data_IF_603769990114
#
_entry.id   IF_603769990114
#
_cell.length_a   1.000
_cell.length_b   1.000
_cell.length_c   1.000
_cell.angle_alpha   90.00
_cell.angle_beta   90.00
_cell.angle_gamma   90.00
#
_symmetry.space_group_name_H-M   'P 1'
#
loop_
_entity.id
_entity.type
_entity.pdbx_description
1 polymer ?
#
# COMPACT_ATOMS: atom_id res chain seq x y z
N UNK A 1 22.01 -14.32 -19.37
CA UNK A 1 21.13 -12.95 -18.58
C UNK A 1 20.02 -13.10 -19.01
N UNK A 2 19.10 -13.96 -18.05
CA UNK A 2 17.60 -13.56 -18.42
C UNK A 2 17.24 -12.54 -18.44
N UNK A 3 16.34 -11.52 -19.17
CA UNK A 3 15.98 -9.88 -19.43
C UNK A 3 14.90 -10.14 -18.08
N UNK A 4 15.58 -9.17 -16.95
CA UNK A 4 14.82 -8.70 -15.89
C UNK A 4 13.46 -8.32 -16.78
N UNK A 5 12.19 -9.00 -16.11
CA UNK A 5 11.17 -8.53 -16.60
C UNK A 5 11.03 -6.89 -16.05
N UNK A 6 9.79 -5.78 -16.50
CA UNK A 6 10.20 -4.18 -16.38
C UNK A 6 9.81 -4.26 -15.05
N UNK A 7 10.54 -2.92 -14.58
CA UNK A 7 10.10 -3.28 -12.83
C UNK A 7 9.01 -2.84 -13.08
N UNK A 8 8.42 -3.32 -11.27
CA UNK A 8 6.88 -3.03 -11.20
C UNK A 8 7.07 -1.76 -10.75
N UNK A 9 6.47 -0.47 -11.48
CA UNK A 9 6.03 0.52 -10.98
C UNK A 9 4.71 0.57 -10.13
N UNK A 10 4.41 0.95 -9.51
CA UNK A 10 3.45 1.64 -8.34
C UNK A 10 3.02 2.93 -8.61
N UNK A 11 3.21 3.69 -9.59
CA UNK A 11 2.61 5.18 -10.07
C UNK A 11 1.15 5.14 -10.32
N UNK A 12 0.48 5.44 -9.76
CA UNK A 12 -0.62 5.28 -9.90
C UNK A 12 -1.67 3.98 -9.32
N UNK A 13 -1.10 3.05 -8.72
CA UNK A 13 -1.63 2.01 -8.07
C UNK A 13 -2.17 2.29 -7.08
N UNK A 14 -3.41 1.88 -6.85
CA UNK A 14 -4.62 1.64 -5.35
C UNK A 14 -3.86 0.36 -5.14
N UNK A 15 -4.00 0.52 -3.34
CA UNK A 15 -4.14 -0.85 -2.70
C UNK A 15 -5.20 -0.95 -1.33
N UNK A 16 -5.13 -1.95 -1.08
CA UNK A 16 -5.80 -1.98 0.17
C UNK A 16 -5.25 -3.13 1.15
N UNK A 17 -5.23 -3.35 2.21
CA UNK A 17 -4.64 -4.79 3.23
C UNK A 17 -5.43 -5.49 3.37
N UNK A 18 -5.24 -6.87 2.89
CA UNK A 18 -5.92 -8.14 3.14
C UNK A 18 -5.77 -8.93 4.23
N UNK A 19 -4.42 -8.71 4.89
CA UNK A 19 -4.41 -9.41 6.06
C UNK A 19 -2.83 -8.74 6.53
N UNK A 20 -3.15 -8.54 8.29
CA UNK A 20 -2.53 -7.46 9.29
C UNK A 20 -2.56 -8.63 10.27
N UNK A 21 -1.34 -7.82 11.51
CA UNK A 21 -0.63 -8.63 12.49
C UNK A 21 -1.87 -8.23 13.34
N UNK A 22 -2.29 -9.22 14.41
CA UNK A 22 -3.39 -8.67 15.81
C UNK A 22 -2.62 -7.80 16.40
N UNK A 23 -4.39 -6.88 15.86
CA UNK A 23 -3.88 -5.15 16.64
C UNK A 23 -3.72 -4.73 15.61
N UNK A 24 -3.42 -5.24 14.39
CA UNK A 24 -2.54 -3.91 13.43
C UNK A 24 -3.82 -2.67 13.04
N UNK A 25 -3.18 -2.08 12.57
CA UNK A 25 -4.32 -0.44 12.34
C UNK A 25 -4.88 -0.20 11.07
N UNK A 26 -4.55 -1.17 10.03
CA UNK A 26 -4.72 -0.99 8.86
C UNK A 26 -5.76 -2.67 8.70
N UNK A 27 -6.60 -2.21 7.61
CA UNK A 27 -7.51 -3.61 7.19
C UNK A 27 -7.70 -3.21 5.74
N UNK A 28 -8.87 -3.91 5.22
CA UNK A 28 -9.47 -3.87 3.84
C UNK A 28 -10.26 -2.39 3.74
N UNK A 29 -10.27 -2.04 4.61
CA UNK A 29 -10.99 -0.39 4.55
C UNK A 29 -9.94 0.74 4.18
N UNK A 30 -8.52 0.65 4.26
CA UNK A 30 -7.70 1.05 4.00
C UNK A 30 -7.00 1.16 3.17
N UNK A 31 -6.91 2.18 1.77
CA UNK A 31 -6.68 2.43 0.80
C UNK A 31 -5.33 3.15 1.02
N UNK A 32 -4.51 2.49 0.10
CA UNK A 32 -2.90 3.05 -0.23
C UNK A 32 -3.20 3.97 -1.53
N UNK A 33 -3.16 5.03 -1.65
CA UNK A 33 -2.61 5.52 -2.98
C UNK A 33 -0.92 6.11 -3.35
N UNK A 34 -1.07 5.01 -4.47
CA UNK A 34 0.84 5.47 -4.74
C UNK A 34 0.91 6.23 -5.80
N UNK A 35 2.11 6.93 -5.18
CA UNK A 35 2.82 7.79 -6.47
C UNK A 35 4.30 7.16 -6.74
N UNK A 36 4.51 7.41 -7.55
CA UNK A 36 6.75 7.18 -7.88
C UNK A 36 6.59 7.93 -9.17
N UNK A 37 8.16 8.46 -8.94
CA UNK A 37 9.07 8.99 -9.44
C UNK A 37 10.51 8.53 -9.57
N UNK A 38 10.43 7.65 -10.73
CA UNK A 38 11.60 7.02 -10.92
C UNK A 38 12.15 5.98 -9.60
N UNK A 39 13.05 6.28 -8.71
CA UNK A 39 13.22 5.40 -7.63
C UNK A 39 11.99 5.92 -6.39
N UNK A 40 11.55 6.74 -6.16
CA UNK A 40 11.08 7.35 -5.00
C UNK A 40 10.03 7.38 -5.29
N UNK A 41 9.32 6.54 -3.95
CA UNK A 41 7.97 5.93 -4.40
C UNK A 41 7.12 6.68 -2.99
N UNK A 42 5.85 7.03 -3.09
CA UNK A 42 5.14 7.80 -1.79
C UNK A 42 3.60 7.53 -1.76
N UNK A 43 3.15 7.27 -0.53
CA UNK A 43 1.30 6.88 -0.67
C UNK A 43 0.96 7.77 0.53
N UNK A 44 0.03 8.44 -0.09
CA UNK A 44 -0.99 9.04 1.09
C UNK A 44 -2.23 7.57 1.07
N UNK A 45 -2.75 7.01 2.54
CA UNK A 45 -3.77 6.47 2.87
C UNK A 45 -4.51 6.73 3.95
N UNK A 46 -5.73 6.50 4.06
CA UNK A 46 -6.82 6.79 4.94
C UNK A 46 -7.96 5.59 4.63
N UNK A 47 -9.13 5.48 5.68
CA UNK A 47 -9.63 4.00 6.19
C UNK A 47 -9.19 3.22 7.07
N UNK A 48 -10.67 3.14 7.41
CA UNK A 48 -10.82 1.60 9.16
C UNK A 48 -10.62 2.84 9.95
N UNK A 49 -9.43 2.73 10.83
CA UNK A 49 -8.95 3.06 12.14
C UNK A 49 -8.07 4.51 11.69
N UNK A 50 -7.58 4.32 10.29
CA UNK A 50 -6.36 5.48 9.47
C UNK A 50 -7.05 6.88 9.31
N UNK A 51 -7.53 7.81 10.03
CA UNK A 51 -8.07 9.10 9.77
C UNK A 51 -7.33 9.96 8.42
N UNK A 52 -5.54 9.75 8.70
CA UNK A 52 -4.53 10.58 7.45
C UNK A 52 -3.22 9.15 7.66
N UNK A 53 -2.52 8.80 6.70
CA UNK A 53 -1.45 8.41 6.59
C UNK A 53 -0.69 8.90 5.59
N UNK A 54 0.97 8.89 5.42
CA UNK A 54 1.60 9.17 4.49
C UNK A 54 2.65 8.14 4.48
N UNK A 55 3.15 7.35 3.87
CA UNK A 55 4.77 6.65 3.55
C UNK A 55 5.35 7.01 2.69
N UNK A 56 6.62 7.72 2.80
CA UNK A 56 7.77 8.05 1.60
C UNK A 56 9.00 6.93 1.75
N UNK A 57 9.29 6.80 0.57
CA UNK A 57 10.44 5.16 0.51
C UNK A 57 10.99 5.71 -0.53
N UNK A 58 11.58 4.45 -0.69
CA UNK A 58 12.44 4.19 -2.54
C UNK A 58 12.72 2.63 -2.68
N UNK A 59 12.23 2.50 -3.50
CA UNK A 59 12.64 0.90 -4.27
C UNK A 59 13.71 0.78 -4.78
N UNK A 60 14.68 -0.08 -4.81
CA UNK A 60 15.80 -1.22 -4.83
C UNK A 60 15.74 -2.54 -5.42
N UNK A 61 16.72 -3.10 -5.41
CA UNK A 61 16.46 -4.30 -6.50
C UNK A 61 16.31 -5.11 -5.46
N UNK A 62 16.23 -4.96 -3.97
CA UNK A 62 16.35 -5.76 -2.41
C UNK A 62 14.69 -5.46 -2.75
N UNK A 63 13.79 -4.46 -3.10
CA UNK A 63 12.69 -4.02 -2.45
C UNK A 63 12.40 -2.61 -1.96
N UNK A 64 11.17 -2.38 -0.97
CA UNK A 64 10.63 -0.99 -0.89
C UNK A 64 11.59 -1.00 0.39
N UNK A 65 11.84 -0.12 0.94
CA UNK A 65 11.79 0.89 2.64
C UNK A 65 11.18 2.44 2.53
N UNK A 66 10.28 2.10 3.53
CA UNK A 66 9.87 3.49 3.47
C UNK A 66 9.90 4.08 5.26
N UNK A 67 9.36 5.27 5.16
CA UNK A 67 8.77 5.84 6.51
C UNK A 67 7.61 5.90 6.42
N UNK A 68 7.16 5.12 7.50
CA UNK A 68 5.61 6.35 7.52
C UNK A 68 4.93 7.30 8.79
N UNK A 69 3.89 7.64 8.71
CA UNK A 69 3.34 8.33 9.61
C UNK A 69 1.71 8.94 9.59
N UNK A 70 1.40 8.80 10.38
CA UNK A 70 -0.08 8.67 10.50
C UNK A 70 -1.15 9.00 11.85
N UNK A 71 -2.28 9.31 11.66
CA UNK A 71 -3.30 9.66 12.57
C UNK A 71 -3.98 8.74 12.77
N UNK A 72 -5.11 8.47 13.85
CA UNK A 72 -5.89 7.58 13.78
C UNK A 72 -7.25 8.11 13.85
N UNK A 73 -8.17 7.54 14.51
CA UNK A 73 -9.10 8.30 14.15
C UNK A 73 -9.69 8.41 15.98
N UNK A 74 -8.71 7.92 16.56
CA UNK A 74 -8.92 8.76 18.12
C UNK A 74 -7.74 9.73 18.52
N UNK A 75 -7.24 10.43 16.94
CA UNK A 75 -6.16 11.60 17.12
C UNK A 75 -5.11 11.41 17.73
N UNK A 76 -4.67 9.98 17.87
CA UNK A 76 -3.17 9.56 18.12
C UNK A 76 -2.36 9.77 16.78
N UNK A 77 -1.16 10.26 17.21
CA UNK A 77 0.02 10.34 16.42
C UNK A 77 0.96 9.04 16.28
N UNK A 78 1.14 8.40 15.46
CA UNK A 78 2.15 7.72 15.13
C UNK A 78 3.01 7.36 13.77
N UNK A 79 4.07 6.47 14.08
CA UNK A 79 4.71 6.58 13.12
C UNK A 79 5.75 5.34 13.15
N UNK A 80 6.54 5.27 11.95
CA UNK A 80 7.82 3.83 11.65
C UNK A 80 8.13 3.60 10.53
N UNK A 81 8.69 2.98 10.59
CA UNK A 81 9.74 2.17 9.30
C UNK A 81 9.28 0.77 8.91
N UNK A 82 9.54 0.77 7.04
CA UNK A 82 8.45 -0.97 7.34
C UNK A 82 9.64 -0.93 5.73
N UNK A 83 9.65 -2.82 5.37
CA UNK A 83 10.25 -2.97 4.00
C UNK A 83 9.43 -3.57 3.31
N UNK A 84 9.01 -3.83 2.26
CA UNK A 84 8.44 -4.69 1.15
C UNK A 84 8.80 -5.75 0.22
N UNK A 85 8.65 -6.60 0.55
CA UNK A 85 9.21 -7.92 -1.13
C UNK A 85 7.35 -7.38 -2.36
N UNK A 86 7.98 -7.45 -3.13
CA UNK A 86 6.54 -7.18 -4.12
C UNK A 86 7.02 -8.36 -5.10
N UNK A 87 5.46 -8.98 -5.43
CA UNK A 87 5.23 -9.74 -6.15
C UNK A 87 3.60 -9.47 -6.71
N UNK A 88 3.45 -10.96 -7.56
CA UNK A 88 2.58 -10.52 -8.74
C UNK A 88 1.85 -11.77 -8.59
N UNK A 89 0.23 -11.28 -8.15
CA UNK A 89 -0.57 -12.51 -7.90
C UNK A 89 -0.67 -13.17 -9.32
N UNK A 90 -1.67 -14.37 -9.98
CA UNK A 90 -1.89 -15.25 -11.00
C UNK A 90 -2.31 -14.63 -12.03
N UNK A 91 -3.50 -13.19 -11.62
CA UNK A 91 -4.25 -12.22 -12.41
C UNK A 91 -4.06 -11.17 -12.21
N UNK A 92 -2.34 -11.08 -12.24
CA UNK A 92 -1.39 -9.95 -13.04
C UNK A 92 -1.52 -8.60 -11.94
N UNK A 93 -2.34 -8.52 -10.85
CA UNK A 93 -2.18 -7.74 -9.82
C UNK A 93 -0.89 -7.59 -9.21
N UNK A 94 -0.70 -6.57 -8.58
CA UNK A 94 0.55 -6.45 -7.21
C UNK A 94 0.25 -6.77 -6.25
N UNK A 95 0.84 -7.61 -5.41
CA UNK A 95 1.05 -7.55 -4.06
C UNK A 95 2.54 -7.42 -3.13
N UNK A 96 2.15 -6.92 -2.39
CA UNK A 96 2.96 -6.23 -1.05
C UNK A 96 3.01 -7.08 -0.15
N UNK A 97 4.13 -7.41 0.21
CA UNK A 97 4.51 -7.84 2.14
C UNK A 97 4.84 -7.20 2.68
N UNK A 98 4.39 -6.50 3.56
CA UNK A 98 5.26 -5.32 4.24
C UNK A 98 5.76 -6.05 5.64
N UNK A 99 7.03 -5.75 6.14
CA UNK A 99 7.35 -5.72 7.25
C UNK A 99 7.57 -4.57 7.87
N UNK A 100 6.42 -4.34 9.28
CA UNK A 100 6.66 -2.99 9.49
C UNK A 100 6.98 -2.98 11.44
N UNK A 101 7.53 -1.56 11.57
CA UNK A 101 8.01 -1.48 13.17
C UNK A 101 7.63 0.28 13.65
N UNK A 102 6.81 0.03 14.29
CA UNK A 102 7.12 1.17 15.07
C UNK A 102 7.73 1.94 15.79
N UNK A 103 8.18 3.19 15.35
CA UNK A 103 8.89 4.00 15.95
C UNK A 103 8.70 4.91 17.30
N UNK A 104 7.16 4.97 17.23
CA UNK A 104 6.80 5.84 18.06
C UNK A 104 6.40 5.14 19.26
N UNK A 105 6.36 3.55 19.07
CA UNK A 105 6.17 2.82 20.06
C UNK A 105 6.87 1.36 20.07
N UNK A 106 6.35 0.47 21.34
CA UNK A 106 7.02 -1.02 21.24
C UNK A 106 5.61 -1.53 20.07
N UNK A 107 6.45 -2.52 19.25
CA UNK A 107 5.42 -3.63 18.36
C UNK A 107 6.11 -3.54 16.81
N UNK A 108 6.15 -4.85 16.24
CA UNK A 108 6.55 -4.47 14.51
C UNK A 108 5.27 -5.82 14.04
N UNK A 109 5.31 -5.94 13.09
CA UNK A 109 4.19 -6.78 12.59
C UNK A 109 4.13 -7.00 10.61
N UNK A 110 3.73 -7.82 10.43
CA UNK A 110 3.23 -8.04 8.81
C UNK A 110 2.22 -7.39 8.49
N UNK A 111 2.28 -6.87 6.88
CA UNK A 111 0.61 -6.70 5.84
C UNK A 111 0.95 -7.01 5.03
N UNK A 112 -0.12 -7.84 4.61
CA UNK A 112 0.00 -8.01 3.03
C UNK A 112 -1.29 -6.83 2.01
N UNK A 113 -0.61 -6.50 1.32
CA UNK A 113 -1.44 -5.44 0.72
C UNK A 113 -1.81 -6.03 -0.75
N UNK A 114 -2.91 -5.93 -1.43
CA UNK A 114 -3.08 -6.39 -3.09
C UNK A 114 -3.24 -5.16 -3.39
N UNK A 115 -3.31 -4.88 -4.73
CA UNK A 115 -3.34 -3.84 -5.94
C UNK A 115 -5.16 -3.80 -6.34
N UNK A 116 -5.81 -3.05 -6.14
CA UNK A 116 -7.29 -3.33 -6.22
C UNK A 116 -7.67 -2.62 -7.55
N UNK A 117 -8.44 -3.71 -8.40
CA UNK A 117 -8.56 -4.32 -9.67
C UNK A 117 -9.74 -2.53 -9.39
N UNK A 118 -9.15 -2.00 -10.81
CA UNK A 118 -9.93 -1.44 -11.47
C UNK A 118 -11.07 -1.65 -12.31
N UNK A 119 -12.30 -2.08 -11.86
CA UNK A 119 -13.56 -2.19 -12.43
C UNK A 119 -13.67 -0.71 -13.46
N UNK A 120 -13.90 -1.09 -14.70
CA UNK A 120 -14.36 -0.48 -15.62
C UNK A 120 -15.92 0.34 -15.36
N UNK A 121 -15.72 1.74 -15.52
CA UNK A 121 -17.01 2.37 -15.04
C UNK A 121 -17.87 1.74 -15.54
N UNK A 122 -19.10 1.39 -15.09
CA UNK A 122 -20.41 0.73 -15.86
C UNK A 122 -21.01 1.91 -16.98
N UNK A 123 -20.91 1.22 -18.18
CA UNK A 123 -21.22 2.32 -19.50
C UNK A 123 -22.88 2.65 -18.66
N UNK A 124 -22.71 4.22 -18.74
CA UNK A 124 -24.45 4.42 -18.58
C UNK A 124 -25.20 3.47 -18.96
N UNK A 125 -26.11 2.94 -18.80
CA UNK A 125 -27.76 2.39 -19.03
C UNK A 125 -28.48 3.62 -20.49
N UNK A 126 -28.33 3.90 -21.16
CA UNK A 126 -29.19 4.52 -22.37
C UNK A 126 -30.04 3.93 -21.96
N UNK A 127 -30.95 4.44 -21.19
CA UNK A 127 -32.40 4.14 -21.23
C UNK A 127 -33.47 4.38 -22.73
N UNK A 128 -33.50 3.55 -23.12
CA UNK A 128 -34.60 3.61 -24.58
C UNK A 128 -35.53 4.07 -24.62
N UNK A 129 -36.00 5.19 -25.37
CA UNK A 129 -37.20 5.70 -25.39
C UNK A 129 -38.38 5.35 -25.55
#
# INVERSE_FOLDING_TARGET
MLPMGKPVSLDGIQMCVVETAEGGEVNSETIFRFVQNGAVVSAQYAGGKVKLGYLVGTMTEEGLHFRYAQVDTEGRLDGGYSTCEISRLPDGRIRLLEHFQWASREGMGTNVFEEIAVQPASAAIEKPA
#
